data_IF_703424429164
#
_entry.id   IF_703424429164
#
_cell.length_a   1.000
_cell.length_b   1.000
_cell.length_c   1.000
_cell.angle_alpha   90.00
_cell.angle_beta   90.00
_cell.angle_gamma   90.00
#
_symmetry.space_group_name_H-M   'P 1'
#
loop_
_entity.id
_entity.type
_entity.pdbx_description
1 polymer ?
#
# COMPACT_ATOMS: atom_id res chain seq x y z
N UNK A 1 10.99 5.29 4.60
CA UNK A 1 10.16 5.36 5.09
C UNK A 1 9.41 3.74 4.65
N UNK A 2 8.57 2.74 5.23
CA UNK A 2 8.39 1.86 5.17
C UNK A 2 6.88 1.52 4.35
N UNK A 3 6.68 1.21 3.61
CA UNK A 3 5.46 0.80 2.49
C UNK A 3 5.07 -0.84 2.40
N UNK A 4 4.09 -0.72 3.29
CA UNK A 4 3.62 -2.33 3.29
C UNK A 4 2.32 -2.05 2.89
N UNK A 5 2.49 -3.53 1.37
CA UNK A 5 0.54 -3.84 0.33
C UNK A 5 0.03 -4.84 1.14
N UNK A 6 -0.89 -5.24 1.75
CA UNK A 6 -1.38 -5.76 2.03
C UNK A 6 -2.47 -5.96 1.37
N UNK A 7 -1.97 -7.79 0.23
CA UNK A 7 -2.64 -8.25 -0.26
C UNK A 7 -2.72 -9.48 -0.92
N UNK A 8 -3.88 -10.34 -1.46
CA UNK A 8 -3.56 -11.37 -1.87
C UNK A 8 -3.01 -12.01 -3.44
N UNK A 9 -2.23 -10.74 -4.14
CA UNK A 9 -1.92 -10.46 -5.05
C UNK A 9 -3.17 -10.25 -6.25
N UNK A 10 -4.21 -9.80 -5.77
CA UNK A 10 -5.14 -9.55 -7.18
C UNK A 10 -4.54 -8.11 -8.18
N UNK A 11 -5.63 -7.84 -8.98
CA UNK A 11 -4.79 -6.81 -10.03
C UNK A 11 -5.02 -5.48 -9.10
N UNK A 12 -5.84 -5.26 -8.45
CA UNK A 12 -5.75 -4.21 -7.60
C UNK A 12 -4.57 -4.16 -6.65
N UNK A 13 -4.04 -5.22 -6.34
CA UNK A 13 -2.81 -5.10 -5.48
C UNK A 13 -1.93 -4.19 -6.54
N UNK A 14 -1.28 -4.80 -7.46
CA UNK A 14 -0.48 -4.87 -8.19
C UNK A 14 -0.67 -3.31 -8.65
N UNK A 15 -1.86 -3.07 -9.08
CA UNK A 15 -2.14 -1.55 -9.34
C UNK A 15 -2.00 -0.30 -8.29
N UNK A 16 -2.09 -0.63 -7.32
CA UNK A 16 -2.15 0.24 -5.78
C UNK A 16 -0.27 0.23 -5.74
N UNK A 17 0.73 -1.42 -5.90
CA UNK A 17 1.92 -0.74 -6.21
C UNK A 17 2.82 0.35 -6.89
N UNK A 18 2.14 -0.29 -8.33
CA UNK A 18 2.30 0.98 -9.82
C UNK A 18 1.99 2.30 -9.08
N UNK A 19 0.79 2.68 -8.52
CA UNK A 19 0.69 3.90 -8.27
C UNK A 19 1.82 4.76 -6.91
N UNK A 20 1.95 3.66 -6.10
CA UNK A 20 2.88 3.82 -4.93
C UNK A 20 4.16 4.65 -5.73
N UNK A 21 4.87 3.59 -6.58
CA UNK A 21 5.89 3.79 -7.13
C UNK A 21 6.00 5.10 -7.54
N UNK A 22 5.36 5.32 -8.75
CA UNK A 22 4.45 6.83 -9.34
C UNK A 22 4.63 7.98 -8.08
N UNK A 23 4.19 7.64 -6.95
CA UNK A 23 3.76 8.86 -6.25
C UNK A 23 5.31 9.08 -5.85
N UNK A 24 5.46 7.94 -5.27
CA UNK A 24 7.31 8.51 -4.75
C UNK A 24 7.97 8.96 -5.63
N UNK A 25 7.82 8.66 -6.71
CA UNK A 25 8.61 9.20 -7.93
C UNK A 25 8.55 10.43 -8.02
N UNK A 26 6.90 10.78 -8.06
CA UNK A 26 6.61 12.51 -7.97
C UNK A 26 7.01 13.44 -6.72
N UNK A 27 7.32 12.72 -5.87
CA UNK A 27 7.80 13.44 -4.63
C UNK A 27 8.93 13.39 -4.15
N UNK A 28 9.68 12.55 -5.09
CA UNK A 28 11.31 12.46 -4.94
C UNK A 28 11.87 11.83 -3.75
N UNK A 29 10.94 11.15 -2.68
CA UNK A 29 10.59 10.21 -1.71
C UNK A 29 11.19 9.03 -1.94
N UNK A 30 12.24 8.02 -1.14
CA UNK A 30 12.60 6.83 -1.51
C UNK A 30 11.61 6.27 0.17
N UNK A 31 10.96 4.88 -0.25
CA UNK A 31 10.25 4.21 0.73
C UNK A 31 10.60 2.88 0.30
N UNK A 32 10.52 1.86 0.83
CA UNK A 32 10.89 0.25 1.15
C UNK A 32 9.28 0.05 0.61
N UNK A 33 9.20 -0.91 -0.35
CA UNK A 33 7.65 -1.30 -0.45
C UNK A 33 7.66 -2.71 -0.61
N UNK A 34 7.45 -3.23 0.59
CA UNK A 34 7.28 -4.75 1.29
C UNK A 34 5.63 -5.44 0.61
N UNK A 35 5.58 -6.10 0.05
CA UNK A 35 4.23 -7.04 -0.32
C UNK A 35 3.65 -7.63 0.84
N UNK A 36 2.69 -8.16 1.70
CA UNK A 36 2.38 -8.40 2.38
C UNK A 36 0.96 -9.50 1.74
N UNK A 37 1.70 -10.40 1.33
CA UNK A 37 0.75 -11.78 1.14
C UNK A 37 -0.17 -12.36 1.91
N UNK A 38 0.40 -12.63 3.33
CA UNK A 38 0.22 -13.39 4.42
C UNK A 38 -1.01 -12.81 4.70
N UNK A 39 -2.15 -14.05 4.88
CA UNK A 39 -3.40 -13.76 5.46
C UNK A 39 -3.45 -12.94 7.26
N UNK A 40 -2.84 -13.92 7.86
CA UNK A 40 -2.25 -13.83 9.16
C UNK A 40 -1.81 -12.73 9.47
N UNK A 41 -0.68 -12.42 8.45
CA UNK A 41 -0.54 -10.67 9.03
C UNK A 41 -1.44 -9.80 8.65
N UNK A 42 -2.18 -9.93 7.35
CA UNK A 42 -3.42 -9.13 7.09
C UNK A 42 -4.47 -8.82 8.10
N UNK A 43 -5.22 -9.66 8.53
CA UNK A 43 -5.91 -9.45 9.85
C UNK A 43 -5.35 -9.74 11.14
N UNK A 44 -3.91 -9.55 11.41
CA UNK A 44 -3.23 -8.67 12.58
C UNK A 44 -3.19 -7.06 12.32
N UNK A 45 -3.21 -6.98 11.06
CA UNK A 45 -3.57 -5.22 11.27
C UNK A 45 -5.07 -4.74 11.36
N UNK A 46 -5.60 -6.19 11.32
CA UNK A 46 -7.17 -5.67 11.07
C UNK A 46 -7.67 -5.17 10.62
N UNK A 47 -7.51 -5.09 8.75
CA UNK A 47 -7.76 -5.27 7.69
C UNK A 47 -8.80 -6.22 7.01
N UNK A 48 -9.59 -6.21 7.04
CA UNK A 48 -11.39 -7.18 6.77
C UNK A 48 -11.19 -6.96 5.04
N UNK A 49 -10.54 -5.63 4.31
CA UNK A 49 -10.91 -5.73 2.91
C UNK A 49 -9.18 -5.56 2.41
N UNK A 50 -8.66 -6.58 1.87
CA UNK A 50 -7.58 -6.25 0.58
C UNK A 50 -8.27 -5.86 -0.66
N UNK A 51 -7.27 -4.49 -1.59
CA UNK A 51 -5.88 -4.46 -0.81
C UNK A 51 -6.09 -3.48 0.05
N UNK A 52 -5.20 -3.66 0.87
CA UNK A 52 -4.37 -2.91 2.09
C UNK A 52 -3.34 -1.70 1.68
N UNK A 53 -3.39 -0.89 1.90
CA UNK A 53 -1.59 0.03 2.08
C UNK A 53 -1.46 0.62 3.52
N UNK A 54 -0.32 0.59 3.83
CA UNK A 54 0.40 0.72 5.33
C UNK A 54 1.55 1.72 4.74
N UNK A 55 1.91 2.77 5.46
CA UNK A 55 2.82 3.83 5.12
C UNK A 55 3.62 4.19 6.86
N UNK A 56 4.62 3.80 7.06
CA UNK A 56 5.05 3.59 8.35
C UNK A 56 4.34 2.99 9.28
N UNK A 57 3.83 1.85 9.16
CA UNK A 57 3.40 1.00 10.12
C UNK A 57 2.00 1.53 10.39
N UNK A 58 1.32 2.61 9.90
CA UNK A 58 0.21 2.76 9.63
C UNK A 58 -1.02 2.57 8.63
N UNK A 59 -2.23 2.06 8.53
CA UNK A 59 -2.88 2.24 7.96
C UNK A 59 -3.56 3.18 7.39
N UNK A 60 -3.05 3.70 5.93
CA UNK A 60 -3.72 4.53 5.32
C UNK A 60 -4.67 4.20 4.49
N UNK A 61 -4.77 3.05 3.78
CA UNK A 61 -5.84 3.05 3.14
C UNK A 61 -6.17 1.28 2.89
N UNK A 62 -7.46 0.90 3.21
CA UNK A 62 -8.33 -0.19 2.84
C UNK A 62 -9.39 -0.33 1.91
N UNK A 63 -8.92 -1.61 1.19
CA UNK A 63 -10.19 -2.15 0.37
C UNK A 63 -10.59 -0.94 -0.96
N UNK A 64 -9.50 -0.66 -1.42
CA UNK A 64 -9.68 0.61 -2.55
C UNK A 64 -8.07 1.20 -3.25
N UNK A 65 -8.20 0.80 -4.59
CA UNK A 65 -6.52 1.38 -5.15
C UNK A 65 -7.13 2.95 -5.32
N UNK A 66 -5.97 3.61 -4.53
CA UNK A 66 -5.66 4.80 -4.15
C UNK A 66 -4.76 5.05 -5.83
N UNK A 67 -5.37 6.45 -6.18
CA UNK A 67 -4.32 6.92 -6.97
C UNK A 67 -2.79 7.73 -6.90
N UNK A 68 -2.21 7.66 -7.80
CA UNK A 68 -0.73 7.99 -7.42
C UNK A 68 -0.48 9.37 -6.48
N UNK A 69 -1.38 10.83 -6.92
CA UNK A 69 -1.66 11.97 -6.62
C UNK A 69 -2.01 11.63 -4.80
N UNK A 70 -3.03 10.96 -4.83
CA UNK A 70 -3.97 10.42 -3.33
C UNK A 70 -2.89 10.33 -2.19
N UNK A 71 -1.86 8.91 -3.27
CA UNK A 71 -1.01 8.43 -2.36
C UNK A 71 0.39 9.18 -2.07
N UNK A 72 0.61 10.25 -2.71
CA UNK A 72 1.75 11.41 -2.55
C UNK A 72 1.45 12.01 -1.09
N UNK A 73 0.18 12.22 -0.96
CA UNK A 73 -0.28 13.14 0.63
C UNK A 73 0.04 12.56 1.52
N UNK A 74 0.27 10.41 1.45
CA UNK A 74 0.78 10.28 2.85
C UNK A 74 1.80 10.29 3.03
N UNK A 75 2.71 10.33 2.12
CA UNK A 75 4.09 10.77 2.00
C UNK A 75 4.99 11.94 2.56
#
# INVERSE_FOLDING_TARGET
MNIKILGTGCRNCKTLEQNVVEALRLTGKTATVEKVTDIEKIMSYGIMSTPGLVVNEEIKSVGKVLTPKSIAKFF
#
